data_IF_561822001614
#
_entry.id   IF_561822001614
#
_cell.length_a   1.000
_cell.length_b   1.000
_cell.length_c   1.000
_cell.angle_alpha   90.00
_cell.angle_beta   90.00
_cell.angle_gamma   90.00
#
_symmetry.space_group_name_H-M   'P 1'
#
loop_
_entity.id
_entity.type
_entity.pdbx_description
1 polymer ?
#
# COMPACT_ATOMS: atom_id res chain seq x y z
N UNK A 1 -8.12 -1.97 -17.04
CA UNK A 1 -8.66 -3.41 -17.50
C UNK A 1 -9.80 -4.17 -17.26
N UNK A 2 -10.83 -3.68 -18.14
CA UNK A 2 -12.20 -4.39 -18.02
C UNK A 2 -12.10 -6.26 -17.32
N UNK A 3 -11.43 -6.60 -18.07
CA UNK A 3 -11.74 -8.61 -18.29
C UNK A 3 -10.83 -8.24 -16.20
N UNK A 4 -9.76 -7.65 -15.82
CA UNK A 4 -9.76 -7.36 -14.45
C UNK A 4 -10.74 -7.29 -13.11
N UNK A 5 -11.37 -5.84 -13.56
CA UNK A 5 -12.30 -5.82 -13.35
C UNK A 5 -13.86 -6.98 -13.03
N UNK A 6 -14.15 -7.53 -14.08
CA UNK A 6 -14.68 -8.75 -14.41
C UNK A 6 -14.41 -9.68 -13.46
N UNK A 7 -13.13 -10.05 -13.77
CA UNK A 7 -12.40 -10.98 -12.73
C UNK A 7 -12.49 -10.97 -10.77
N UNK A 8 -12.32 -9.74 -10.60
CA UNK A 8 -12.37 -8.86 -9.21
C UNK A 8 -13.56 -9.53 -8.74
N UNK A 9 -14.93 -8.87 -9.35
CA UNK A 9 -16.26 -8.87 -9.06
C UNK A 9 -16.60 -9.75 -8.87
N UNK A 10 -15.93 -10.99 -9.73
CA UNK A 10 -16.96 -12.57 -9.39
C UNK A 10 -15.80 -12.98 -8.21
N UNK A 11 -14.91 -12.61 -8.04
CA UNK A 11 -14.26 -13.21 -6.89
C UNK A 11 -13.25 -13.93 -6.81
N UNK A 12 -12.84 -13.98 -8.56
CA UNK A 12 -11.61 -14.61 -9.20
C UNK A 12 -10.39 -14.15 -9.26
N UNK A 13 -10.21 -12.51 -8.71
CA UNK A 13 -9.07 -12.09 -8.74
C UNK A 13 -8.24 -11.78 -7.43
N UNK A 14 -7.28 -12.01 -6.74
CA UNK A 14 -6.62 -11.05 -5.75
C UNK A 14 -5.48 -9.74 -5.60
N UNK A 15 -5.94 -9.50 -7.52
CA UNK A 15 -4.94 -8.33 -7.64
C UNK A 15 -6.28 -7.01 -7.92
N UNK A 16 -6.91 -6.70 -6.52
CA UNK A 16 -7.84 -5.38 -6.32
C UNK A 16 -7.14 -4.44 -6.18
N UNK A 17 -5.56 -4.38 -5.89
CA UNK A 17 -4.63 -3.36 -5.76
C UNK A 17 -4.10 -2.62 -7.53
N UNK A 18 -4.41 -3.72 -8.66
CA UNK A 18 -4.00 -2.83 -9.80
C UNK A 18 -5.46 -2.52 -10.10
N UNK A 19 -6.46 -2.59 -9.37
CA UNK A 19 -7.42 -2.00 -9.88
C UNK A 19 -8.09 -0.78 -9.15
N UNK A 20 -7.58 -0.74 -7.96
CA UNK A 20 -8.32 0.64 -7.46
C UNK A 20 -6.90 1.36 -6.43
N UNK A 21 -7.25 2.16 -5.77
CA UNK A 21 -6.43 3.13 -5.48
C UNK A 21 -6.26 4.22 -6.01
N UNK A 22 -4.84 5.17 -6.07
CA UNK A 22 -4.54 6.29 -6.73
C UNK A 22 -3.42 6.10 -7.93
N UNK A 23 -3.43 5.64 -8.98
CA UNK A 23 -2.25 4.88 -9.55
C UNK A 23 -2.14 6.44 -10.75
N UNK A 24 -0.89 6.41 -11.05
CA UNK A 24 -0.26 7.69 -12.24
C UNK A 24 -0.11 6.51 -13.08
N UNK A 25 -1.11 7.70 -14.41
CA UNK A 25 -1.16 7.01 -15.46
C UNK A 25 -0.26 8.35 -16.07
N UNK A 26 -0.31 8.30 -17.81
CA UNK A 26 0.16 8.56 -18.95
C UNK A 26 -1.07 8.54 -20.10
N UNK A 27 -1.91 9.39 -20.09
CA UNK A 27 -2.76 9.34 -21.07
C UNK A 27 -3.19 10.32 -21.68
N UNK A 28 -3.94 11.06 -22.97
CA UNK A 28 -4.42 12.14 -23.33
C UNK A 28 -2.80 12.80 -23.65
N UNK A 29 -1.73 12.38 -23.44
CA UNK A 29 0.12 13.04 -23.60
C UNK A 29 0.10 14.13 -22.78
N UNK A 30 -0.79 13.64 -21.33
CA UNK A 30 -0.80 14.21 -20.15
C UNK A 30 -0.49 13.27 -19.34
N UNK A 31 0.56 13.69 -18.08
CA UNK A 31 0.19 12.57 -16.60
C UNK A 31 -0.53 13.16 -15.64
N UNK A 32 -1.69 11.97 -14.97
CA UNK A 32 -2.62 11.80 -14.45
C UNK A 32 -2.65 11.47 -13.35
N UNK A 33 -3.27 11.06 -12.40
CA UNK A 33 -3.29 10.21 -11.41
C UNK A 33 -5.09 9.57 -11.45
N UNK A 34 -5.29 8.54 -11.91
CA UNK A 34 -6.33 7.66 -11.67
C UNK A 34 -6.90 7.58 -10.50
N UNK A 35 -8.06 7.66 -10.12
CA UNK A 35 -8.40 7.14 -8.64
C UNK A 35 -9.55 6.08 -9.12
N UNK A 36 -9.98 5.11 -8.16
CA UNK A 36 -10.68 4.35 -8.58
C UNK A 36 -10.91 3.86 -7.14
N UNK A 37 -12.61 3.80 -6.68
CA UNK A 37 -12.56 2.89 -5.48
C UNK A 37 -14.11 1.92 -5.49
N UNK A 38 -14.48 0.73 -5.16
CA UNK A 38 -15.45 0.39 -5.19
C UNK A 38 -16.86 0.18 -3.72
N UNK A 39 -17.55 1.46 -4.33
CA UNK A 39 -18.65 1.72 -3.19
C UNK A 39 -20.00 1.42 -3.91
N UNK A 40 -20.59 -0.40 -3.81
CA UNK A 40 -22.15 -0.53 -4.25
C UNK A 40 -23.22 -0.01 -3.82
N UNK A 41 -22.45 0.34 -2.94
CA UNK A 41 -24.12 0.46 -1.47
C UNK A 41 -24.18 2.35 -2.05
N UNK A 42 -23.00 2.98 -2.71
CA UNK A 42 -23.24 4.84 -2.56
C UNK A 42 -24.27 4.78 -3.64
N UNK A 43 -24.80 6.39 -3.14
CA UNK A 43 -25.75 7.14 -4.09
C UNK A 43 -24.38 7.68 -5.31
N UNK A 44 -23.73 8.24 -4.27
CA UNK A 44 -22.22 8.98 -5.26
C UNK A 44 -21.35 8.61 -4.72
N UNK A 45 -20.15 9.30 -4.87
CA UNK A 45 -18.71 9.07 -4.50
C UNK A 45 -18.09 10.44 -5.01
N UNK A 46 -17.30 11.17 -4.04
CA UNK A 46 -16.24 12.15 -4.48
C UNK A 46 -15.10 12.08 -3.72
N UNK A 47 -13.90 12.69 -5.11
CA UNK A 47 -12.47 12.51 -4.65
C UNK A 47 -12.44 13.66 -3.81
N UNK A 48 -11.96 14.33 -2.52
CA UNK A 48 -11.66 15.03 -1.76
C UNK A 48 -9.90 14.89 -1.25
N UNK A 49 -9.87 16.44 -1.15
CA UNK A 49 -8.41 16.42 -0.80
C UNK A 49 -8.13 17.93 -0.88
N UNK A 50 -6.19 18.18 -0.53
CA UNK A 50 -5.67 19.78 -0.96
C UNK A 50 -6.12 19.96 -2.06
N UNK A 51 -5.89 19.64 -3.13
CA UNK A 51 -6.01 19.93 -4.12
C UNK A 51 -7.33 20.66 -4.76
N UNK A 52 -8.69 20.13 -3.74
CA UNK A 52 -9.80 21.06 -4.17
C UNK A 52 -10.18 21.21 -2.87
N UNK A 53 -9.89 21.87 -1.66
CA UNK A 53 -9.87 22.66 -0.11
C UNK A 53 -10.59 21.87 0.03
N UNK A 54 -10.50 20.29 0.05
CA UNK A 54 -11.38 19.31 0.74
C UNK A 54 -13.07 19.25 0.18
N UNK A 55 -13.19 20.07 -0.77
CA UNK A 55 -14.82 20.10 -1.36
C UNK A 55 -15.30 19.03 -1.90
N UNK A 56 -16.52 18.45 -1.47
CA UNK A 56 -17.36 17.26 -2.19
C UNK A 56 -17.89 17.32 -3.12
N UNK A 57 -18.11 18.70 -3.59
CA UNK A 57 -18.70 18.77 -5.07
C UNK A 57 -17.68 19.13 -5.77
N UNK A 58 -16.66 19.54 -5.66
CA UNK A 58 -15.58 20.24 -6.33
C UNK A 58 -15.34 19.13 -7.71
N UNK A 59 -14.79 17.52 -7.65
CA UNK A 59 -14.63 16.37 -7.83
C UNK A 59 -15.45 15.34 -7.80
N UNK A 60 -16.45 15.33 -8.47
CA UNK A 60 -17.48 13.97 -8.52
C UNK A 60 -17.06 12.88 -9.23
N UNK A 61 -16.91 11.53 -8.98
CA UNK A 61 -16.16 10.22 -9.48
C UNK A 61 -17.43 9.98 -10.48
N UNK A 62 -17.11 9.51 -11.17
CA UNK A 62 -18.25 8.82 -12.30
C UNK A 62 -17.93 7.20 -12.29
N UNK A 63 -19.17 6.47 -11.97
CA UNK A 63 -19.24 5.14 -12.13
C UNK A 63 -19.02 4.78 -13.28
N UNK A 64 -18.16 3.70 -13.11
CA UNK A 64 -18.29 2.67 -14.04
C UNK A 64 -19.88 1.59 -14.12
N UNK A 65 -20.14 1.95 -15.40
CA UNK A 65 -21.59 1.24 -15.40
C UNK A 65 -22.14 0.85 -14.42
N UNK A 66 -23.06 -0.45 -14.10
CA UNK A 66 -23.77 -0.70 -13.04
C UNK A 66 -22.33 -1.60 -12.03
N UNK A 67 -21.65 -1.88 -12.15
CA UNK A 67 -20.23 -2.49 -11.46
C UNK A 67 -20.22 -2.09 -9.80
N UNK A 68 -20.90 -1.00 -9.57
CA UNK A 68 -20.24 -0.44 -8.14
C UNK A 68 -19.12 0.15 -7.86
N UNK A 69 -18.36 0.18 -8.96
CA UNK A 69 -17.29 1.09 -9.03
C UNK A 69 -17.61 2.23 -9.53
N UNK A 70 -16.46 3.46 -8.97
CA UNK A 70 -16.42 4.69 -8.94
C UNK A 70 -14.90 4.86 -9.55
N UNK A 71 -15.06 6.14 -10.33
CA UNK A 71 -13.60 6.18 -11.30
C UNK A 71 -13.34 7.91 -11.50
N UNK A 72 -12.17 8.54 -11.07
CA UNK A 72 -11.89 9.44 -11.81
C UNK A 72 -10.33 9.84 -12.14
N UNK A 73 -10.33 10.49 -13.00
CA UNK A 73 -8.51 10.88 -13.79
C UNK A 73 -8.73 12.65 -13.23
N UNK A 74 -7.58 13.12 -12.52
CA UNK A 74 -6.89 14.22 -11.49
C UNK A 74 -5.70 14.81 -12.60
N UNK A 75 -5.79 15.35 -13.77
CA UNK A 75 -4.36 15.93 -14.49
C UNK A 75 -3.81 16.77 -13.40
N UNK A 76 -2.21 16.65 -13.80
CA UNK A 76 -1.65 17.26 -12.94
C UNK A 76 -1.10 17.06 -11.15
N UNK A 77 -1.98 16.17 -10.94
CA UNK A 77 -1.86 15.70 -9.42
C UNK A 77 -0.55 14.77 -9.56
N UNK A 78 0.54 15.30 -8.88
CA UNK A 78 1.58 14.60 -8.20
C UNK A 78 1.51 13.79 -7.23
N UNK A 79 2.54 12.69 -6.92
CA UNK A 79 2.82 12.39 -5.22
C UNK A 79 2.72 12.94 -4.23
N UNK A 80 2.61 12.81 -2.87
CA UNK A 80 2.49 13.46 -1.43
C UNK A 80 0.98 13.79 -1.58
N UNK A 81 0.25 13.88 -2.12
CA UNK A 81 -0.81 14.71 -2.06
C UNK A 81 -2.04 13.62 -0.90
N UNK A 82 -2.66 14.65 -0.29
CA UNK A 82 -3.88 14.18 0.74
C UNK A 82 -5.03 14.17 0.00
N UNK A 83 -5.86 12.71 0.86
CA UNK A 83 -6.91 12.47 -0.33
C UNK A 83 -8.10 11.43 0.53
N UNK A 84 -9.27 11.57 0.41
CA UNK A 84 -10.31 10.92 0.69
C UNK A 84 -11.41 10.76 -0.09
N UNK A 85 -12.18 9.36 0.11
CA UNK A 85 -13.19 9.28 -0.93
C UNK A 85 -14.05 9.84 0.18
N UNK A 86 -15.35 10.65 -0.49
CA UNK A 86 -16.57 11.55 0.12
C UNK A 86 -17.87 10.68 -0.67
N UNK A 87 -18.18 9.51 0.73
CA UNK A 87 -19.17 8.71 -0.17
C UNK A 87 -20.52 9.45 0.53
N UNK A 88 -21.51 9.79 -0.68
CA UNK A 88 -23.33 9.70 -0.20
C UNK A 88 -23.48 8.50 -0.40
N UNK A 89 -24.57 8.79 0.92
CA UNK A 89 -25.06 7.19 1.07
C UNK A 89 -26.55 7.30 0.18
N UNK A 90 -27.66 6.51 0.52
CA UNK A 90 -29.35 6.77 -0.08
C UNK A 90 -29.73 7.51 0.50
N UNK A 91 -29.28 8.18 2.12
CA UNK A 91 -30.27 8.43 2.86
C UNK A 91 -29.56 10.35 2.56
N UNK A 92 -28.60 10.42 1.70
CA UNK A 92 -27.99 11.82 1.98
C UNK A 92 -26.87 11.94 2.92
N UNK A 93 -26.51 11.04 3.65
CA UNK A 93 -24.91 11.31 4.48
C UNK A 93 -23.98 11.40 4.22
N UNK A 94 -22.87 12.02 4.33
CA UNK A 94 -21.51 11.98 3.47
C UNK A 94 -20.55 11.39 4.80
N UNK A 95 -20.13 10.91 3.43
CA UNK A 95 -19.08 9.48 4.92
C UNK A 95 -17.41 9.88 4.12
N UNK A 96 -16.65 10.40 5.17
CA UNK A 96 -15.01 10.61 4.41
C UNK A 96 -14.38 9.43 4.88
N UNK A 97 -13.78 8.69 4.05
CA UNK A 97 -13.70 7.29 4.15
C UNK A 97 -11.83 7.54 3.49
N UNK A 98 -11.16 6.90 4.09
CA UNK A 98 -9.71 6.64 3.12
C UNK A 98 -9.91 5.72 2.32
N UNK A 99 -8.70 5.44 1.42
CA UNK A 99 -9.04 4.79 0.36
C UNK A 99 -8.31 3.26 0.98
N UNK A 100 -8.98 2.09 0.71
CA UNK A 100 -8.64 1.42 1.20
C UNK A 100 -7.49 0.10 1.06
N UNK A 101 -7.38 0.78 -0.65
CA UNK A 101 -5.93 0.59 -1.67
C UNK A 101 -4.70 1.63 -1.69
N UNK A 102 -4.88 2.86 -0.84
CA UNK A 102 -3.89 3.35 -0.54
C UNK A 102 -2.57 2.72 -0.38
N UNK A 103 -1.93 3.54 -1.36
CA UNK A 103 -0.23 2.74 -0.91
C UNK A 103 0.65 3.39 0.10
N UNK A 104 -0.10 4.88 0.10
CA UNK A 104 0.41 5.63 1.34
C UNK A 104 -0.55 5.89 2.29
N UNK A 105 -0.96 6.50 3.52
CA UNK A 105 -1.13 7.22 4.46
C UNK A 105 -0.35 7.85 5.01
N UNK A 106 -1.88 8.90 5.75
CA UNK A 106 -0.97 10.08 6.53
C UNK A 106 -0.73 9.53 7.86
N UNK A 107 0.96 10.77 8.29
CA UNK A 107 0.56 10.85 9.61
C UNK A 107 -0.11 11.42 10.62
N UNK A 108 -0.14 9.84 11.54
CA UNK A 108 -1.20 10.51 12.71
C UNK A 108 -0.55 11.77 13.42
N UNK A 109 -2.19 12.47 13.54
CA UNK A 109 -3.74 11.71 13.94
C UNK A 109 -3.80 12.03 12.19
N UNK A 110 -3.46 12.40 11.53
CA UNK A 110 -4.34 12.61 9.90
C UNK A 110 -4.70 11.03 9.83
N UNK A 111 -5.88 11.00 8.97
CA UNK A 111 -6.38 9.50 8.72
C UNK A 111 -6.64 9.80 7.08
N UNK A 112 -6.15 10.63 6.52
CA UNK A 112 -5.93 10.59 4.44
C UNK A 112 -5.12 9.55 4.28
N UNK A 113 -5.43 9.44 3.03
CA UNK A 113 -4.42 8.22 1.90
C UNK A 113 -4.06 9.85 1.34
N UNK A 114 -2.83 9.14 0.96
CA UNK A 114 -1.67 9.89 0.24
C UNK A 114 -1.17 9.28 -1.10
N UNK A 115 -1.48 9.95 -2.03
CA UNK A 115 -1.12 9.13 -3.12
C UNK A 115 0.62 9.31 -3.44
N UNK A 116 1.14 7.62 -3.89
CA UNK A 116 2.20 7.40 -4.01
C UNK A 116 2.69 7.00 -5.13
N UNK A 117 3.90 6.56 -6.03
CA UNK A 117 4.26 6.07 -6.95
C UNK A 117 5.42 5.03 -6.01
N UNK A 118 4.83 3.57 -6.59
CA UNK A 118 5.56 2.42 -6.12
C UNK A 118 6.29 1.71 -7.20
N UNK A 119 5.98 2.12 -8.59
CA UNK A 119 6.71 1.88 -9.33
C UNK A 119 8.43 2.00 -9.92
N UNK A 120 8.81 2.84 -9.00
CA UNK A 120 10.24 3.02 -9.06
C UNK A 120 11.43 2.99 -8.69
N UNK A 121 11.27 1.48 -8.20
CA UNK A 121 12.09 0.21 -7.33
C UNK A 121 12.62 -0.46 -8.61
N UNK A 122 13.30 -0.83 -8.38
CA UNK A 122 14.72 -1.05 -9.34
C UNK A 122 15.21 -2.30 -9.26
N UNK A 123 14.38 -3.91 -9.55
CA UNK A 123 15.19 -5.21 -8.69
C UNK A 123 16.65 -5.35 -9.27
N UNK A 124 17.10 -6.30 -8.45
CA UNK A 124 18.87 -6.74 -8.91
C UNK A 124 19.10 -8.08 -8.31
N UNK A 125 18.27 -8.77 -8.11
CA UNK A 125 17.83 -10.19 -7.43
C UNK A 125 17.61 -11.55 -8.61
N UNK A 126 18.08 -10.70 -9.80
CA UNK A 126 17.53 -12.36 -10.92
C UNK A 126 18.82 -13.38 -10.89
N UNK A 127 19.56 -13.02 -10.13
CA UNK A 127 20.79 -14.19 -10.05
C UNK A 127 20.07 -15.21 -8.59
N UNK A 128 19.79 -14.88 -7.76
CA UNK A 128 18.99 -15.05 -6.70
C UNK A 128 17.54 -15.66 -7.15
N UNK A 129 17.00 -14.85 -7.69
CA UNK A 129 15.71 -15.58 -8.45
C UNK A 129 15.76 -16.98 -9.00
N UNK A 130 17.03 -17.14 -9.76
CA UNK A 130 17.47 -18.32 -11.09
C UNK A 130 17.63 -19.36 -10.16
N UNK A 131 19.03 -19.24 -8.75
CA UNK A 131 19.27 -20.19 -7.56
C UNK A 131 18.02 -20.73 -7.12
N UNK A 132 17.33 -19.55 -6.59
CA UNK A 132 15.38 -19.80 -5.91
C UNK A 132 15.34 -21.16 -7.04
N UNK A 133 14.97 -20.80 -7.84
CA UNK A 133 14.01 -21.84 -8.77
C UNK A 133 14.48 -23.28 -9.17
N UNK A 134 16.21 -23.24 -8.41
CA UNK A 134 16.76 -24.86 -8.86
C UNK A 134 17.11 -25.63 -7.30
N UNK A 135 16.31 -24.48 -6.58
CA UNK A 135 16.34 -25.30 -4.71
C UNK A 135 15.70 -25.66 -4.44
N UNK A 136 15.43 -27.05 -4.11
CA UNK A 136 14.36 -28.17 -3.21
C UNK A 136 14.15 -27.00 -2.28
N UNK A 137 12.94 -26.28 -1.95
CA UNK A 137 12.54 -25.77 -0.41
C UNK A 137 12.46 -27.21 0.81
N UNK A 138 12.22 -27.80 0.44
CA UNK A 138 12.16 -28.73 1.23
C UNK A 138 13.08 -29.41 1.97
N UNK A 139 14.38 -29.53 0.48
CA UNK A 139 15.57 -30.31 1.38
C UNK A 139 16.40 -29.46 1.81
N UNK A 140 16.58 -28.20 1.41
CA UNK A 140 17.07 -27.31 2.48
C UNK A 140 17.07 -26.86 3.62
N UNK A 141 18.05 -26.72 4.95
CA UNK A 141 18.13 -26.34 6.04
C UNK A 141 17.31 -24.54 5.99
N UNK A 142 16.75 -24.98 6.53
CA UNK A 142 15.90 -23.57 7.32
C UNK A 142 15.62 -23.29 8.74
N UNK A 143 16.75 -21.30 8.70
CA UNK A 143 16.68 -21.08 9.86
C UNK A 143 16.19 -19.68 9.65
N UNK A 144 14.70 -19.72 10.39
CA UNK A 144 14.30 -18.31 10.32
C UNK A 144 14.22 -17.13 11.86
N UNK A 145 14.61 -16.25 11.09
CA UNK A 145 14.60 -14.83 12.51
C UNK A 145 13.41 -14.20 11.86
N UNK A 146 12.34 -14.19 12.91
CA UNK A 146 11.61 -13.51 13.44
C UNK A 146 11.77 -12.16 14.01
N UNK A 147 11.15 -11.10 12.98
CA UNK A 147 11.47 -9.51 13.41
C UNK A 147 10.73 -8.71 14.06
N UNK A 148 10.37 -7.87 14.79
CA UNK A 148 9.11 -7.21 15.21
C UNK A 148 9.95 -5.97 14.81
N UNK A 149 10.01 -5.07 13.85
CA UNK A 149 11.32 -3.66 13.40
C UNK A 149 10.77 -2.77 14.39
N UNK A 150 10.05 -2.16 14.91
CA UNK A 150 9.71 -1.18 15.79
C UNK A 150 10.30 -1.18 17.38
N UNK A 151 10.24 -2.97 17.58
CA UNK A 151 11.11 -3.10 18.71
C UNK A 151 12.67 -3.74 18.80
N UNK A 152 13.26 -4.07 17.76
CA UNK A 152 14.54 -4.78 17.67
C UNK A 152 15.39 -3.49 17.70
N UNK A 153 15.91 -2.52 17.05
CA UNK A 153 16.70 -1.64 17.38
C UNK A 153 15.79 -0.20 17.55
N UNK A 154 17.23 0.15 18.15
CA UNK A 154 16.31 1.75 18.50
C UNK A 154 17.62 2.66 18.06
N UNK A 155 17.78 3.99 17.63
CA UNK A 155 18.93 5.10 17.32
C UNK A 155 18.66 6.10 17.99
N UNK A 156 20.15 6.10 18.76
CA UNK A 156 20.35 7.24 19.81
C UNK A 156 19.76 8.80 19.01
N UNK A 157 18.70 9.18 18.59
CA UNK A 157 18.33 9.95 18.22
C UNK A 157 17.13 11.28 18.94
N UNK A 158 16.54 11.71 18.87
CA UNK A 158 14.98 12.51 19.84
C UNK A 158 14.16 12.14 18.68
N UNK A 159 14.51 12.92 17.31
CA UNK A 159 13.50 12.78 16.34
C UNK A 159 12.82 11.19 15.88
N UNK A 160 11.83 11.38 15.92
CA UNK A 160 11.04 10.27 15.30
C UNK A 160 11.07 8.80 16.44
N UNK A 161 11.49 8.99 17.57
CA UNK A 161 11.28 8.68 18.73
C UNK A 161 12.31 7.73 19.10
N UNK A 162 13.84 7.89 17.87
CA UNK A 162 14.44 7.28 17.68
C UNK A 162 14.31 5.64 17.02
N UNK A 163 13.32 5.24 16.17
CA UNK A 163 12.78 4.51 15.35
C UNK A 163 13.38 3.96 13.82
N UNK A 164 14.13 3.24 13.46
CA UNK A 164 14.54 2.93 12.31
C UNK A 164 13.61 3.58 11.52
N UNK A 165 13.74 4.11 9.85
CA UNK A 165 12.89 4.29 9.14
C UNK A 165 13.12 2.43 8.37
N UNK A 166 12.33 1.73 7.24
CA UNK A 166 12.48 0.71 6.89
C UNK A 166 13.78 0.63 6.01
N UNK A 167 13.91 1.78 5.58
CA UNK A 167 15.33 1.89 4.50
C UNK A 167 16.22 1.60 5.25
N UNK A 168 16.91 2.07 6.83
CA UNK A 168 17.25 2.07 7.68
C UNK A 168 17.84 0.71 7.83
N UNK A 169 16.39 0.01 8.60
CA UNK A 169 16.26 -1.38 8.89
C UNK A 169 16.94 -2.30 8.17
N UNK A 170 16.47 -2.40 6.91
CA UNK A 170 16.76 -3.30 6.08
C UNK A 170 18.45 -3.53 5.38
N UNK A 171 19.10 -2.47 5.71
CA UNK A 171 20.53 -2.72 5.90
C UNK A 171 21.16 -3.35 7.00
N UNK A 172 20.91 -2.78 7.80
CA UNK A 172 21.25 -3.11 9.45
C UNK A 172 20.88 -4.63 9.58
N UNK A 173 19.48 -4.75 9.34
CA UNK A 173 18.87 -6.42 9.62
C UNK A 173 19.26 -7.42 8.42
N UNK A 174 19.67 -6.83 7.18
CA UNK A 174 20.15 -7.98 6.55
C UNK A 174 21.35 -8.08 6.47
N UNK A 175 22.45 -7.09 6.88
CA UNK A 175 23.83 -7.92 7.57
C UNK A 175 23.94 -8.74 8.63
N UNK A 176 22.51 -8.16 9.61
CA UNK A 176 22.65 -9.16 10.71
C UNK A 176 22.07 -10.59 10.76
N UNK A 177 21.30 -10.57 9.50
CA UNK A 177 20.95 -12.13 9.58
C UNK A 177 21.64 -12.73 8.62
N UNK A 178 22.63 -12.06 8.06
CA UNK A 178 23.56 -12.57 6.81
C UNK A 178 25.13 -13.43 8.02
N UNK A 179 25.23 -12.12 8.89
CA UNK A 179 26.07 -12.58 10.00
C UNK A 179 26.34 -13.95 10.50
N UNK A 180 24.75 -13.57 11.36
CA UNK A 180 24.45 -14.91 12.08
C UNK A 180 23.75 -15.76 11.57
N UNK A 181 24.01 -15.88 10.23
CA UNK A 181 24.20 -17.34 8.99
C UNK A 181 22.14 -17.40 9.12
N UNK A 182 21.60 -16.95 9.71
CA UNK A 182 20.40 -16.76 9.12
C UNK A 182 19.45 -17.37 7.80
N UNK A 183 18.68 -18.00 7.30
CA UNK A 183 18.17 -18.44 5.92
C UNK A 183 16.93 -17.44 5.48
N UNK A 184 15.87 -17.10 6.39
CA UNK A 184 15.26 -16.70 6.19
C UNK A 184 14.76 -15.58 7.27
N UNK A 185 13.87 -14.39 7.15
CA UNK A 185 13.28 -13.41 8.01
C UNK A 185 12.03 -13.75 7.93
N UNK A 186 11.69 -13.54 9.21
CA UNK A 186 9.94 -13.25 9.11
C UNK A 186 9.60 -11.80 9.87
N UNK A 187 9.62 -10.51 8.95
CA UNK A 187 8.79 -9.27 9.45
C UNK A 187 7.14 -9.45 10.09
N UNK A 188 7.18 -8.85 11.42
CA UNK A 188 5.91 -9.14 11.85
C UNK A 188 5.44 -7.57 12.03
N UNK A 189 4.06 -7.53 11.66
CA UNK A 189 4.02 -6.21 11.76
C UNK A 189 3.93 -5.18 10.77
N UNK A 190 4.25 -5.28 9.86
CA UNK A 190 4.68 -4.33 8.78
C UNK A 190 3.51 -3.92 7.57
N UNK A 191 2.11 -4.28 7.99
CA UNK A 191 1.29 -3.46 6.93
C UNK A 191 1.20 -2.11 7.82
N UNK A 192 1.24 -1.37 6.83
CA UNK A 192 0.59 0.12 7.47
C UNK A 192 -0.41 -0.17 8.07
N UNK A 193 -0.88 0.76 9.23
CA UNK A 193 -1.83 0.73 10.03
C UNK A 193 -1.54 2.20 11.05
N UNK A 194 -2.78 3.00 11.28
CA UNK A 194 -2.45 4.30 11.52
C UNK A 194 -2.53 3.83 13.41
N UNK A 195 -2.13 3.37 14.14
CA UNK A 195 -1.38 2.67 15.70
C UNK A 195 -0.26 2.53 16.10
N UNK A 196 0.48 2.76 16.37
CA UNK A 196 1.79 3.05 16.80
C UNK A 196 1.95 1.79 18.51
N UNK A 197 1.18 1.83 19.19
CA UNK A 197 0.75 1.33 20.46
C UNK A 197 -0.10 0.20 20.51
N UNK A 198 -0.90 -0.35 19.57
CA UNK A 198 -1.56 -1.63 19.11
C UNK A 198 -0.86 -2.46 18.21
N UNK A 199 0.23 -3.11 18.81
CA UNK A 199 1.03 -4.32 18.16
C UNK A 199 0.75 -5.60 18.28
N UNK A 200 -0.24 -5.97 19.32
CA UNK A 200 -0.30 -7.08 19.77
C UNK A 200 -1.06 -8.07 18.81
N UNK A 201 -2.11 -7.89 17.57
CA UNK A 201 -2.88 -8.89 17.04
C UNK A 201 -3.07 -8.19 15.72
N UNK A 202 -2.62 -7.83 14.86
CA UNK A 202 -2.17 -7.80 13.67
C UNK A 202 -1.22 -9.20 13.28
N UNK A 203 -1.84 -10.58 12.91
CA UNK A 203 -0.82 -11.24 12.64
C UNK A 203 -0.38 -11.18 10.84
N UNK A 204 -0.24 -10.45 10.22
CA UNK A 204 0.19 -10.38 9.11
C UNK A 204 1.79 -10.53 9.04
N UNK A 205 2.44 -11.68 8.79
CA UNK A 205 3.92 -11.51 8.74
C UNK A 205 4.46 -11.37 7.23
N UNK A 206 5.40 -11.20 6.97
CA UNK A 206 5.94 -11.18 5.74
C UNK A 206 7.42 -12.02 5.66
N UNK A 207 7.40 -13.27 5.13
CA UNK A 207 8.92 -14.13 5.24
C UNK A 207 9.82 -13.81 4.04
N UNK A 208 10.63 -13.22 4.23
CA UNK A 208 11.60 -12.65 3.78
C UNK A 208 12.91 -13.99 3.41
N UNK A 209 13.03 -14.39 2.37
CA UNK A 209 14.35 -15.14 2.30
C UNK A 209 15.53 -15.07 1.34
N UNK A 210 16.72 -15.04 2.70
CA UNK A 210 18.22 -14.50 2.04
C UNK A 210 18.80 -15.67 0.99
N UNK A 211 19.82 -15.51 0.85
CA UNK A 211 20.83 -16.01 0.35
C UNK A 211 21.85 -15.78 0.35
N UNK A 212 22.91 -16.39 1.14
CA UNK A 212 24.75 -16.03 1.06
C UNK A 212 25.06 -16.22 -0.35
#
# INVERSE_FOLDING_TARGET
DFSLMIDYLRGRSSKGYELFGAHFVWENNQSQVRFAVYAPQAKAVSLIGDFNAWNPDATPMKPVADSGIYELFVPGLGVGQLYKFAITTHTGTILFKADPYAFSAEYRPGTASVTADIRGFKWNDSKWMESRAGTDPVKAPISIYEVHLGSWKKKNRPEKDGYYTYMEAAHELADYVLEMGYTHVELMGIAEHPYAVVQINNRQSVVLIFHK
#
